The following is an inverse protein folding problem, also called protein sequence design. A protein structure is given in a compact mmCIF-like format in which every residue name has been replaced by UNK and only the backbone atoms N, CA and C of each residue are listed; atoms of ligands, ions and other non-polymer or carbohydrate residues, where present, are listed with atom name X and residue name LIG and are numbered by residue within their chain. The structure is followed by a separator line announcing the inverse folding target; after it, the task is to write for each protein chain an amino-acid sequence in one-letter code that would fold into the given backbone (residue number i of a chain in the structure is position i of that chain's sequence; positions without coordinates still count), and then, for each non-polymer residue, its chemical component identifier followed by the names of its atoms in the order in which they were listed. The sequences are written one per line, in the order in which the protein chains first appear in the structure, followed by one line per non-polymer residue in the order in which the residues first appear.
data_IF_315139607648
#
_entry.id   IF_315139607648
#
_cell.length_a   1.000
_cell.length_b   1.000
_cell.length_c   1.000
_cell.angle_alpha   90.00
_cell.angle_beta   90.00
_cell.angle_gamma   90.00
#
_symmetry.space_group_name_H-M   'P 1'
#
loop_
_entity.id
_entity.type
_entity.pdbx_description
1 polymer ?
#
# COMPACT_ATOMS: atom_id res chain seq x y z
N UNK A 1 0.62 -35.17 -44.85
CA UNK A 1 0.22 -33.57 -44.34
C UNK A 1 -0.27 -33.71 -42.53
N UNK A 2 0.69 -33.31 -41.79
CA UNK A 2 -0.09 -33.61 -40.62
C UNK A 2 -0.81 -32.15 -40.14
N UNK A 3 -2.20 -32.59 -39.74
CA UNK A 3 -3.20 -31.03 -39.40
C UNK A 3 -2.41 -30.49 -38.29
N UNK A 4 -2.37 -29.02 -38.37
CA UNK A 4 -1.63 -28.40 -37.18
C UNK A 4 -2.76 -29.21 -35.90
N UNK A 5 -1.89 -29.35 -34.61
CA UNK A 5 -2.61 -29.55 -33.48
C UNK A 5 -2.91 -27.76 -32.86
N UNK A 6 -4.04 -27.84 -32.84
CA UNK A 6 -4.23 -26.52 -31.83
C UNK A 6 -3.90 -26.61 -30.54
N UNK A 7 -2.70 -26.50 -30.54
CA UNK A 7 -2.17 -26.89 -28.91
C UNK A 7 -3.15 -25.83 -28.01
N UNK A 8 -4.36 -25.97 -27.16
CA UNK A 8 -5.25 -25.40 -26.38
C UNK A 8 -4.43 -25.11 -25.26
N UNK A 9 -4.06 -24.06 -25.69
CA UNK A 9 -2.84 -23.15 -24.52
C UNK A 9 -3.78 -23.15 -23.41
N UNK A 10 -3.58 -23.65 -22.12
CA UNK A 10 -4.02 -23.51 -21.10
C UNK A 10 -4.79 -22.32 -20.56
N UNK A 11 -6.00 -22.31 -20.50
CA UNK A 11 -6.60 -20.97 -20.09
C UNK A 11 -6.09 -20.44 -18.67
N UNK A 12 -5.12 -19.48 -18.43
CA UNK A 12 -4.94 -18.76 -16.70
C UNK A 12 -6.76 -18.52 -15.74
N UNK A 13 -7.19 -19.73 -16.36
CA UNK A 13 -8.59 -19.21 -15.14
C UNK A 13 -8.38 -18.58 -13.84
N UNK A 14 -7.88 -19.04 -13.38
CA UNK A 14 -7.42 -18.81 -11.95
C UNK A 14 -6.79 -17.41 -11.61
N UNK A 15 -6.10 -16.91 -12.43
CA UNK A 15 -5.62 -15.30 -13.26
C UNK A 15 -6.59 -14.88 -13.56
N UNK A 16 -7.45 -15.34 -14.53
CA UNK A 16 -8.24 -14.12 -14.54
C UNK A 16 -9.39 -13.50 -13.34
N UNK A 17 -9.53 -15.01 -12.67
CA UNK A 17 -10.48 -14.65 -11.22
C UNK A 17 -9.92 -13.34 -10.44
N UNK A 18 -8.38 -13.53 -10.36
CA UNK A 18 -7.85 -13.05 -9.00
C UNK A 18 -7.84 -11.36 -9.98
N UNK A 19 -7.18 -11.57 -11.34
CA UNK A 19 -7.51 -9.99 -11.58
C UNK A 19 -8.78 -9.40 -11.32
N UNK A 20 -10.31 -9.69 -11.82
CA UNK A 20 -10.98 -9.59 -11.80
C UNK A 20 -11.87 -9.14 -10.17
N UNK A 21 -11.14 -10.01 -9.08
CA UNK A 21 -11.09 -9.70 -7.81
C UNK A 21 -10.75 -8.16 -7.55
N UNK A 22 -9.40 -8.63 -7.73
CA UNK A 22 -8.51 -6.93 -7.83
C UNK A 22 -9.05 -5.48 -8.42
N UNK A 23 -9.60 -5.84 -9.12
CA UNK A 23 -10.59 -4.80 -10.02
C UNK A 23 -11.81 -4.45 -8.88
N UNK A 24 -12.51 -5.54 -8.51
CA UNK A 24 -13.39 -5.30 -7.49
C UNK A 24 -13.20 -4.31 -6.81
N UNK A 25 -11.48 -4.81 -6.02
CA UNK A 25 -11.04 -3.88 -4.95
C UNK A 25 -10.62 -2.36 -5.00
N UNK A 26 -10.38 -1.97 -6.44
CA UNK A 26 -9.80 -0.67 -6.89
C UNK A 26 -11.63 0.41 -7.03
N UNK A 27 -12.93 -0.71 -7.18
CA UNK A 27 -13.78 -0.21 -7.33
C UNK A 27 -14.63 -0.24 -5.94
N UNK A 28 -14.09 -0.81 -4.81
CA UNK A 28 -14.48 -0.76 -3.71
C UNK A 28 -13.74 0.67 -2.55
N UNK A 29 -12.81 0.70 -2.98
CA UNK A 29 -11.38 1.91 -3.12
C UNK A 29 -12.34 3.44 -3.60
N UNK A 30 -12.71 3.07 -4.43
CA UNK A 30 -13.28 4.48 -5.16
C UNK A 30 -14.36 4.82 -5.54
N UNK A 31 -15.33 3.78 -4.88
CA UNK A 31 -16.65 4.38 -3.58
C UNK A 31 -16.46 4.33 -2.27
N UNK A 32 -15.11 3.74 -1.82
CA UNK A 32 -15.11 4.57 -0.21
C UNK A 32 -14.32 5.81 -0.41
N UNK A 33 -13.85 6.18 -1.16
CA UNK A 33 -13.52 7.75 -1.33
C UNK A 33 -14.77 8.75 -1.64
N UNK A 34 -15.67 7.93 -2.63
CA UNK A 34 -16.20 9.26 -2.88
C UNK A 34 -17.39 9.24 -1.48
N UNK A 35 -17.68 8.14 -0.82
CA UNK A 35 -18.42 8.31 0.03
C UNK A 35 -17.71 9.25 1.38
N UNK A 36 -16.58 9.25 1.46
CA UNK A 36 -16.24 9.86 2.52
C UNK A 36 -15.70 11.43 2.29
N UNK A 37 -15.78 11.47 1.04
CA UNK A 37 -15.63 12.76 0.20
C UNK A 37 -17.36 13.84 0.70
N UNK A 38 -18.16 12.61 0.37
CA UNK A 38 -19.68 13.16 0.73
C UNK A 38 -20.13 13.57 1.99
N UNK A 39 -19.42 12.33 3.22
CA UNK A 39 -19.55 12.56 4.84
C UNK A 39 -19.33 13.89 4.43
N UNK A 40 -17.84 14.60 4.25
CA UNK A 40 -17.23 15.58 4.93
C UNK A 40 -17.84 16.98 4.37
N UNK A 41 -18.69 16.96 3.03
CA UNK A 41 -19.67 17.63 2.49
C UNK A 41 -20.61 17.64 3.06
N UNK A 42 -21.50 16.40 4.20
CA UNK A 42 -23.18 16.59 5.02
C UNK A 42 -22.01 17.25 6.14
N UNK A 43 -21.21 16.90 6.61
CA UNK A 43 -21.04 17.39 7.92
C UNK A 43 -20.55 19.12 7.42
N UNK A 44 -19.82 19.54 6.75
CA UNK A 44 -19.85 20.95 6.23
C UNK A 44 -21.18 21.45 5.78
N UNK A 45 -21.86 21.28 5.44
CA UNK A 45 -23.23 21.49 5.35
C UNK A 45 -24.15 21.81 6.76
N UNK A 46 -23.80 21.17 7.11
CA UNK A 46 -24.73 20.52 8.70
C UNK A 46 -23.68 21.69 10.07
N UNK A 47 -22.27 21.84 9.37
CA UNK A 47 -21.75 23.01 10.29
C UNK A 47 -22.30 24.59 9.52
N UNK A 48 -22.69 24.63 8.56
CA UNK A 48 -22.86 25.83 8.01
C UNK A 48 -24.79 26.12 8.62
N UNK A 49 -25.63 25.25 8.32
CA UNK A 49 -26.69 25.47 8.63
C UNK A 49 -26.89 25.61 10.67
N UNK A 50 -25.65 25.37 11.47
CA UNK A 50 -25.24 25.73 12.40
C UNK A 50 -24.85 27.53 12.76
N UNK A 51 -24.42 28.44 11.74
CA UNK A 51 -24.18 29.15 11.80
C UNK A 51 -22.95 29.43 11.70
N UNK A 52 -21.94 28.11 11.77
CA UNK A 52 -20.63 28.11 11.42
C UNK A 52 -19.66 29.29 10.33
N UNK A 53 -19.16 30.27 10.54
CA UNK A 53 -18.63 31.26 9.45
C UNK A 53 -17.69 30.21 8.83
N UNK A 54 -17.96 30.09 7.51
CA UNK A 54 -17.18 29.11 6.53
C UNK A 54 -15.48 30.10 6.37
N UNK A 55 -15.08 30.90 7.24
CA UNK A 55 -12.85 31.20 7.13
C UNK A 55 -12.74 30.07 8.32
N UNK A 56 -13.38 29.88 9.06
CA UNK A 56 -13.15 28.31 10.27
C UNK A 56 -13.15 27.31 9.08
N UNK A 57 -11.74 27.28 8.80
CA UNK A 57 -11.81 25.91 8.08
C UNK A 57 -11.15 25.28 9.02
N UNK A 58 -12.07 24.09 9.57
CA UNK A 58 -12.14 23.09 10.71
C UNK A 58 -10.77 22.20 9.95
N UNK A 59 -9.93 22.46 10.05
CA UNK A 59 -8.83 21.06 10.40
C UNK A 59 -9.56 19.91 10.97
N UNK A 60 -10.21 19.22 10.97
CA UNK A 60 -11.26 18.01 11.40
C UNK A 60 -9.65 17.01 10.88
N UNK A 61 -8.82 16.90 11.66
CA UNK A 61 -7.95 16.19 11.98
C UNK A 61 -8.33 14.98 11.27
N UNK A 62 -7.99 14.36 10.03
CA UNK A 62 -8.85 12.95 9.63
C UNK A 62 -8.45 12.12 9.66
N UNK A 63 -7.65 11.82 11.23
CA UNK A 63 -7.02 10.39 11.47
C UNK A 63 -7.88 9.21 10.38
N UNK A 64 -9.00 9.34 10.77
CA UNK A 64 -9.66 8.29 10.19
C UNK A 64 -9.95 8.21 8.86
N UNK A 65 -9.72 9.18 8.23
CA UNK A 65 -9.84 9.07 6.59
C UNK A 65 -9.06 8.36 5.70
N UNK A 66 -7.98 8.28 6.57
CA UNK A 66 -6.73 7.90 6.16
C UNK A 66 -6.65 5.77 6.34
N UNK A 67 -7.48 5.84 7.19
CA UNK A 67 -7.09 4.28 7.71
C UNK A 67 -7.99 3.63 6.86
N UNK A 68 -9.45 3.53 7.00
CA UNK A 68 -9.85 2.37 5.55
C UNK A 68 -9.46 2.10 4.08
N UNK A 69 -9.55 3.60 3.86
CA UNK A 69 -8.56 3.81 2.60
C UNK A 69 -7.55 2.45 2.00
N UNK A 70 -6.74 2.88 3.48
CA UNK A 70 -5.61 2.05 3.30
C UNK A 70 -5.67 0.88 3.74
N UNK A 71 -6.39 0.02 4.77
CA UNK A 71 -6.85 -1.10 4.89
C UNK A 71 -7.68 -1.96 3.45
N UNK A 72 -8.42 -1.34 2.56
CA UNK A 72 -8.97 -2.29 1.73
C UNK A 72 -7.20 -1.86 0.20
N UNK A 73 -6.77 -1.32 0.42
CA UNK A 73 -5.08 -1.33 -0.36
C UNK A 73 -4.11 -2.68 0.28
N UNK A 74 -3.94 -2.45 1.44
CA UNK A 74 -3.45 -3.64 2.68
C UNK A 74 -3.99 -4.84 2.01
N UNK A 75 -4.99 -4.90 2.30
CA UNK A 75 -5.73 -6.40 1.64
C UNK A 75 -5.77 -6.79 -0.41
N UNK A 76 -5.90 -5.55 -1.16
CA UNK A 76 -5.71 -6.27 -2.12
C UNK A 76 -4.52 -6.73 -2.21
N UNK A 77 -3.07 -5.99 -1.75
CA UNK A 77 -1.64 -6.11 -1.85
C UNK A 77 -1.40 -7.39 -1.20
N UNK A 78 -2.15 -8.25 -0.17
CA UNK A 78 -2.23 -9.45 0.48
C UNK A 78 -2.62 -10.12 -0.40
N UNK A 79 -3.39 -9.78 -1.35
CA UNK A 79 -4.23 -11.23 -2.24
C UNK A 79 -2.91 -11.38 -3.41
N UNK A 80 -2.78 -10.38 -4.11
CA UNK A 80 -1.83 -10.21 -5.13
C UNK A 80 -0.45 -11.14 -4.56
N UNK A 81 0.16 -10.63 -3.01
CA UNK A 81 1.46 -11.67 -3.03
C UNK A 81 1.14 -12.76 -3.18
N UNK A 82 -0.32 -13.13 -2.54
CA UNK A 82 -0.24 -14.53 -2.21
C UNK A 82 -0.46 -15.03 -3.71
N UNK A 83 -0.95 -14.44 -4.70
CA UNK A 83 -1.54 -15.10 -5.67
C UNK A 83 0.27 -15.29 -6.90
N UNK A 84 1.11 -14.73 -6.36
CA UNK A 84 2.66 -14.34 -6.57
C UNK A 84 3.52 -15.66 -6.42
N UNK A 85 2.91 -16.19 -4.55
CA UNK A 85 3.90 -16.80 -3.92
C UNK A 85 3.25 -18.40 -4.64
N UNK A 86 2.16 -18.52 -4.91
CA UNK A 86 1.16 -19.86 -5.46
C UNK A 86 2.40 -19.71 -6.70
N UNK A 87 2.40 -19.11 -8.08
CA UNK A 87 2.56 -18.88 -8.92
C UNK A 87 4.30 -19.48 -8.70
N UNK A 88 5.23 -18.99 -7.78
CA UNK A 88 6.25 -19.25 -7.37
C UNK A 88 6.91 -20.59 -7.38
N UNK A 89 5.48 -21.27 -5.89
CA UNK A 89 5.88 -22.56 -5.68
C UNK A 89 5.32 -23.61 -6.27
N UNK A 90 4.32 -23.36 -7.38
CA UNK A 90 3.46 -24.72 -8.03
C UNK A 90 3.83 -24.65 -9.23
N UNK A 91 4.19 -23.13 -9.42
CA UNK A 91 4.45 -22.58 -11.01
C UNK A 91 2.99 -22.73 -12.10
N UNK A 92 3.12 -22.91 -13.65
CA UNK A 92 1.90 -22.33 -14.29
C UNK A 92 0.69 -23.35 -13.84
N UNK A 93 1.05 -24.56 -13.26
CA UNK A 93 -0.47 -24.72 -13.22
C UNK A 93 -1.36 -24.32 -11.72
N UNK A 94 -0.46 -23.46 -11.04
CA UNK A 94 -1.01 -22.75 -10.20
C UNK A 94 -2.32 -21.77 -10.74
N UNK A 95 -1.54 -21.22 -12.00
CA UNK A 95 -2.58 -20.01 -12.14
C UNK A 95 -3.77 -20.58 -13.34
N UNK A 96 -3.41 -22.12 -14.12
CA UNK A 96 -4.55 -22.48 -14.00
C UNK A 96 -5.62 -23.00 -13.32
N UNK A 97 -5.78 -23.26 -11.55
CA UNK A 97 -6.20 -23.80 -10.88
C UNK A 97 -7.08 -24.56 -11.06
N UNK A 98 -8.11 -24.95 -9.84
CA UNK A 98 -8.71 -26.16 -10.18
C UNK A 98 -10.45 -25.81 -10.22
N UNK A 99 -11.41 -26.24 -10.53
CA UNK A 99 -12.77 -25.85 -11.00
C UNK A 99 -13.57 -25.52 -9.33
N UNK A 100 -12.51 -26.13 -8.62
CA UNK A 100 -13.39 -25.98 -7.42
C UNK A 100 -13.57 -24.33 -6.78
N UNK A 101 -11.73 -24.34 -6.71
CA UNK A 101 -11.10 -22.93 -6.71
C UNK A 101 -11.65 -21.50 -7.27
N UNK A 102 -11.82 -21.80 -8.79
CA UNK A 102 -12.77 -21.09 -9.49
C UNK A 102 -13.76 -20.68 -9.26
N UNK A 103 -14.83 -22.00 -8.56
CA UNK A 103 -16.66 -21.60 -8.30
C UNK A 103 -16.18 -20.53 -6.87
N UNK A 104 -15.12 -21.45 -6.19
CA UNK A 104 -14.71 -20.39 -4.78
C UNK A 104 -14.73 -18.65 -4.77
N UNK A 105 -13.76 -18.49 -6.02
CA UNK A 105 -13.45 -17.33 -6.27
C UNK A 105 -14.37 -16.25 -6.60
N UNK A 106 -15.28 -16.91 -7.70
CA UNK A 106 -15.79 -16.47 -8.40
C UNK A 106 -17.21 -16.16 -6.82
N UNK A 107 -17.48 -17.08 -6.47
CA UNK A 107 -18.20 -16.56 -5.25
C UNK A 107 -17.84 -15.18 -4.16
N UNK A 108 -16.76 -15.22 -4.01
CA UNK A 108 -16.30 -13.74 -3.02
C UNK A 108 -16.37 -12.64 -4.59
N UNK A 109 -15.82 -12.36 -5.55
CA UNK A 109 -16.08 -11.52 -6.57
C UNK A 109 -17.63 -11.18 -6.28
N UNK A 110 -18.65 -12.04 -6.77
CA UNK A 110 -20.36 -11.71 -6.45
C UNK A 110 -20.80 -10.92 -5.13
N UNK A 111 -19.97 -11.64 -4.23
CA UNK A 111 -20.47 -11.47 -2.90
C UNK A 111 -19.70 -9.71 -2.89
N UNK A 112 -18.82 -9.71 -2.97
CA UNK A 112 -18.00 -8.14 -2.95
C UNK A 112 -18.88 -7.49 -3.60
N UNK A 113 -19.01 -7.36 -5.15
CA UNK A 113 -19.82 -6.82 -5.64
C UNK A 113 -21.28 -6.54 -5.33
N UNK A 114 -21.66 -7.28 -4.88
CA UNK A 114 -23.71 -6.97 -4.26
C UNK A 114 -23.29 -6.13 -2.95
N UNK A 115 -22.14 -6.49 -2.20
CA UNK A 115 -22.20 -5.29 -1.32
C UNK A 115 -21.76 -3.69 -2.34
N UNK A 116 -20.51 -3.89 -3.18
CA UNK A 116 -20.74 -2.37 -3.60
C UNK A 116 -21.65 -1.59 -4.65
N UNK A 117 -22.25 -2.53 -5.21
CA UNK A 117 -23.60 -2.62 -5.83
C UNK A 117 -24.68 -1.58 -5.33
N UNK A 118 -25.04 -2.46 -3.61
CA UNK A 118 -26.07 -1.93 -2.70
C UNK A 118 -25.94 -0.86 -2.27
N UNK A 119 -24.80 -0.73 -1.76
CA UNK A 119 -23.92 0.71 -1.33
C UNK A 119 -24.47 1.38 -2.24
N UNK A 120 -23.60 1.63 -3.39
CA UNK A 120 -23.99 2.44 -4.88
C UNK A 120 -24.91 3.02 -4.71
N UNK A 121 -25.87 1.93 -5.07
CA UNK A 121 -27.38 2.13 -5.74
C UNK A 121 -28.05 2.89 -4.16
N UNK A 122 -28.58 2.07 -3.43
CA UNK A 122 -29.43 2.43 -2.27
C UNK A 122 -28.63 3.09 -1.37
N UNK A 123 -27.37 3.08 -0.60
CA UNK A 123 -26.77 3.75 0.12
C UNK A 123 -27.35 5.43 0.05
N UNK A 124 -27.28 6.26 -1.08
CA UNK A 124 -28.48 7.63 -1.13
C UNK A 124 -29.47 7.67 -0.16
N UNK A 125 -30.29 6.40 -0.66
CA UNK A 125 -31.38 6.24 -0.10
C UNK A 125 -32.04 5.80 1.18
N UNK A 126 -30.98 4.82 1.67
CA UNK A 126 -30.79 4.27 2.65
C UNK A 126 -30.72 5.16 3.79
N UNK A 127 -31.15 4.91 5.06
CA UNK A 127 -31.30 5.04 6.32
C UNK A 127 -30.10 4.69 7.21
N UNK A 128 -29.16 4.13 6.56
CA UNK A 128 -28.19 3.67 7.35
C UNK A 128 -27.14 4.89 7.29
N UNK A 129 -26.32 5.36 8.21
CA UNK A 129 -25.35 6.86 8.25
C UNK A 129 -24.06 6.11 7.23
N UNK A 130 -23.68 7.21 6.53
CA UNK A 130 -22.41 6.84 5.94
C UNK A 130 -21.48 6.36 7.04
N UNK A 131 -20.84 6.20 7.29
CA UNK A 131 -19.89 5.89 8.65
C UNK A 131 -20.50 4.17 8.67
N UNK A 132 -21.74 3.83 8.75
CA UNK A 132 -21.92 2.51 8.78
C UNK A 132 -21.86 2.15 7.50
N UNK A 133 -21.96 2.33 6.56
CA UNK A 133 -21.55 2.57 4.98
C UNK A 133 -20.36 2.71 4.57
N UNK A 134 -19.32 3.17 5.00
CA UNK A 134 -18.20 3.03 4.65
C UNK A 134 -17.58 1.03 5.38
N UNK A 135 -17.91 1.05 6.88
CA UNK A 135 -18.03 0.00 8.00
C UNK A 135 -18.18 -1.70 6.72
N UNK A 136 -19.14 -1.31 6.26
CA UNK A 136 -19.58 -2.55 5.63
C UNK A 136 -18.85 -2.87 4.32
N UNK A 137 -18.22 -1.96 3.41
CA UNK A 137 -17.44 -1.96 2.25
C UNK A 137 -15.94 -2.44 2.85
N UNK A 138 -15.78 -2.05 4.22
CA UNK A 138 -14.24 -2.38 4.37
C UNK A 138 -14.17 -3.50 5.01
N UNK A 139 -15.40 -3.89 5.98
CA UNK A 139 -15.76 -5.44 6.20
C UNK A 139 -15.67 -6.51 5.34
N UNK A 140 -16.72 -6.01 4.19
CA UNK A 140 -16.47 -6.69 2.83
C UNK A 140 -15.28 -7.37 2.39
N UNK A 141 -14.44 -5.71 1.87
CA UNK A 141 -13.26 -6.23 1.19
C UNK A 141 -12.46 -7.10 1.97
N UNK A 142 -12.22 -6.97 3.65
CA UNK A 142 -11.44 -7.68 4.83
C UNK A 142 -12.02 -9.09 4.43
N UNK A 143 -13.20 -9.37 4.51
CA UNK A 143 -13.95 -10.96 4.12
C UNK A 143 -13.47 -11.26 2.89
N UNK A 144 -13.88 -10.84 1.80
CA UNK A 144 -13.28 -11.33 0.44
C UNK A 144 -11.69 -11.53 0.38
N UNK A 145 -10.77 -10.86 1.05
CA UNK A 145 -9.26 -11.12 1.10
C UNK A 145 -9.55 -12.27 1.55
N UNK A 146 -9.45 -12.43 3.05
CA UNK A 146 -9.16 -13.50 3.90
C UNK A 146 -9.87 -15.17 3.11
N UNK A 147 -10.97 -15.06 2.78
CA UNK A 147 -11.86 -16.11 2.18
C UNK A 147 -10.70 -16.28 0.59
N UNK A 148 -10.30 -15.25 -0.11
CA UNK A 148 -9.48 -15.82 -1.36
C UNK A 148 -8.43 -16.48 -1.02
N UNK A 149 -7.54 -16.38 0.36
CA UNK A 149 -6.24 -16.48 0.57
C UNK A 149 -6.93 -17.84 1.02
N UNK A 150 -7.77 -18.21 1.77
CA UNK A 150 -7.34 -19.31 2.57
C UNK A 150 -8.19 -20.22 0.72
N UNK A 151 -8.74 -19.82 0.25
CA UNK A 151 -9.31 -21.05 -1.38
C UNK A 151 -7.81 -21.01 -2.04
N UNK A 152 -6.87 -20.28 -2.11
CA UNK A 152 -5.77 -20.22 -2.71
C UNK A 152 -4.72 -21.20 -2.03
N UNK A 153 -4.64 -21.11 -1.02
CA UNK A 153 -4.09 -22.06 -0.03
C UNK A 153 -4.42 -23.34 0.45
N UNK A 154 -5.79 -23.91 0.01
CA UNK A 154 -6.59 -24.91 0.03
C UNK A 154 -5.96 -25.56 -1.58
N UNK A 155 -6.47 -24.40 -2.67
CA UNK A 155 -5.65 -25.09 -4.08
C UNK A 155 -4.47 -25.46 -4.33
N UNK A 156 -3.71 -24.82 -3.62
CA UNK A 156 -2.29 -24.81 -3.35
C UNK A 156 -1.88 -26.21 -2.94
N UNK A 157 -2.92 -26.80 -1.38
CA UNK A 157 -2.17 -28.10 -0.94
C UNK A 157 -2.93 -29.50 -2.04
N UNK A 158 -4.25 -28.79 -2.71
CA UNK A 158 -4.52 -30.04 -3.57
C UNK A 158 -3.26 -30.61 -4.42
N UNK A 159 -2.83 -29.31 -5.18
CA UNK A 159 -1.93 -29.12 -6.51
C UNK A 159 -0.58 -30.00 -6.18
N UNK A 160 -0.33 -29.99 -4.48
CA UNK A 160 0.67 -30.50 -3.96
C UNK A 160 0.80 -31.97 -3.89
N UNK A 161 -0.52 -32.33 -3.32
CA UNK A 161 -1.12 -33.50 -3.22
C UNK A 161 -0.99 -34.32 -4.56
N UNK A 162 -1.59 -34.06 -5.49
CA UNK A 162 -1.41 -34.70 -6.51
C UNK A 162 -0.45 -34.82 -7.60
N UNK A 163 0.96 -34.06 -7.33
CA UNK A 163 2.27 -34.09 -7.67
C UNK A 163 2.30 -35.06 -6.71
N UNK A 164 2.61 -35.34 -5.38
CA UNK A 164 3.27 -36.39 -4.60
C UNK A 164 2.72 -37.42 -5.11
N UNK A 165 1.46 -37.69 -5.05
CA UNK A 165 0.77 -39.39 -5.80
C UNK A 165 1.49 -39.45 -7.45
N UNK A 166 1.64 -38.64 -8.41
CA UNK A 166 1.66 -38.64 -9.36
C UNK A 166 3.26 -39.39 -9.47
N UNK A 167 4.41 -39.08 -8.33
CA UNK A 167 5.44 -39.65 -8.05
C UNK A 167 5.92 -40.75 -7.96
N UNK A 168 4.97 -41.83 -7.35
CA UNK A 168 4.93 -42.82 -6.76
C UNK A 168 4.35 -43.53 -7.66
N UNK A 169 3.94 -43.47 -8.89
CA UNK A 169 3.66 -44.73 -9.82
C UNK A 169 4.52 -44.61 -11.46
N UNK A 170 5.75 -44.48 -10.93
CA UNK A 170 6.56 -44.33 -12.21
C UNK A 170 7.67 -45.70 -11.56
N UNK A 171 7.77 -46.08 -10.51
CA UNK A 171 8.95 -46.52 -9.79
C UNK A 171 8.41 -48.34 -9.82
N UNK A 172 7.61 -49.15 -10.08
CA UNK A 172 6.95 -50.35 -9.95
C UNK A 172 7.02 -50.88 -11.63
N UNK A 173 7.89 -50.59 -12.79
CA UNK A 173 8.04 -51.37 -13.99
C UNK A 173 9.37 -51.67 -14.17
N UNK A 174 9.39 -52.12 -12.98
CA UNK A 174 11.26 -52.76 -13.06
C UNK A 174 10.70 -54.21 -12.57
N UNK A 175 10.69 -54.98 -13.84
CA UNK A 175 11.17 -56.66 -13.51
C UNK A 175 10.41 -57.32 -12.22
N UNK A 176 8.99 -57.71 -12.65
CA UNK A 176 9.00 -59.52 -12.70
C UNK A 176 8.42 -60.01 -13.87
N UNK A 177 8.80 -61.30 -14.08
CA UNK A 177 8.19 -62.21 -14.75
C UNK A 177 6.94 -62.99 -14.24
N UNK A 178 6.19 -63.34 -15.70
CA UNK A 178 4.87 -63.74 -15.33
C UNK A 178 4.44 -65.03 -14.68
N UNK A 179 3.66 -65.47 -13.64
CA UNK A 179 3.31 -66.49 -13.56
C UNK A 179 2.01 -67.15 -13.94
N UNK A 180 1.99 -67.46 -15.10
CA UNK A 180 0.64 -68.09 -16.04
C UNK A 180 0.03 -69.19 -14.30
N UNK A 181 -1.01 -69.09 -14.28
CA UNK A 181 -1.80 -70.10 -14.40
C UNK A 181 -3.22 -69.45 -14.19
N UNK A 182 -4.62 -70.40 -14.84
CA UNK A 182 -6.06 -70.39 -15.07
C UNK A 182 -6.48 -70.69 -14.33
N UNK A 183 -8.14 -70.28 -13.85
CA UNK A 183 -8.71 -70.89 -13.25
C UNK A 183 -9.80 -70.26 -12.49
N UNK A 184 -10.95 -70.18 -12.99
CA UNK A 184 -12.50 -70.26 -12.91
C UNK A 184 -13.12 -69.07 -12.57
N UNK A 185 -14.64 -68.92 -12.76
CA UNK A 185 -15.58 -68.29 -12.26
C UNK A 185 -16.01 -68.91 -11.17
N UNK A 186 -16.79 -67.55 -10.53
CA UNK A 186 -17.56 -67.29 -9.51
C UNK A 186 -17.95 -66.16 -9.41
N UNK A 187 -19.27 -65.54 -10.10
CA UNK A 187 -20.39 -64.53 -9.81
C UNK A 187 -21.35 -64.93 -8.44
N UNK A 188 -20.73 -63.95 -7.33
CA UNK A 188 -21.97 -63.60 -6.53
C UNK A 188 -22.29 -62.22 -6.51
N UNK A 189 -23.00 -61.36 -6.69
CA UNK A 189 -23.74 -60.07 -6.38
C UNK A 189 -23.64 -60.53 -4.80
N UNK A 190 -23.15 -58.86 -3.99
CA UNK A 190 -23.68 -59.12 -2.86
C UNK A 190 -23.63 -56.95 -2.57
N UNK A 191 -24.51 -56.94 -2.51
CA UNK A 191 -24.57 -55.06 -1.94
C UNK A 191 -23.84 -54.98 -0.57
N UNK A 192 -23.45 -53.71 -0.46
CA UNK A 192 -22.76 -53.45 0.30
C UNK A 192 -22.70 -51.35 0.60
N UNK A 193 -23.32 -50.93 0.74
CA UNK A 193 -23.62 -49.41 1.23
C UNK A 193 -23.01 -49.70 2.24
N UNK A 194 -21.86 -48.96 2.37
CA UNK A 194 -21.14 -48.64 3.39
C UNK A 194 -21.55 -47.24 4.27
N UNK A 195 -21.65 -46.61 4.95
CA UNK A 195 -22.06 -45.54 5.90
C UNK A 195 -21.27 -44.68 6.17
N UNK A 196 -21.05 -43.67 5.27
CA UNK A 196 -19.75 -42.56 6.09
C UNK A 196 -20.16 -42.08 7.37
N UNK A 197 -19.38 -42.20 8.39
CA UNK A 197 -19.47 -42.04 9.66
C UNK A 197 -18.49 -40.54 9.93
N UNK A 198 -19.92 -39.17 10.25
CA UNK A 198 -19.24 -38.08 10.13
C UNK A 198 -18.32 -38.16 11.67
N UNK A 199 -17.18 -37.60 11.51
CA UNK A 199 -16.26 -37.27 12.83
C UNK A 199 -16.53 -36.08 13.23
N UNK A 200 -17.13 -35.70 14.27
CA UNK A 200 -16.89 -33.98 15.01
C UNK A 200 -15.59 -33.26 15.25
N UNK A 201 -15.28 -32.14 14.79
CA UNK A 201 -14.14 -31.72 15.20
C UNK A 201 -13.91 -31.33 16.45
N UNK A 202 -12.95 -31.41 17.51
CA UNK A 202 -13.00 -31.23 18.66
C UNK A 202 -12.83 -29.80 19.31
N UNK A 203 -14.13 -29.25 20.27
CA UNK A 203 -13.79 -28.41 21.04
C UNK A 203 -12.27 -27.93 21.39
N UNK A 204 -12.00 -26.72 21.18
CA UNK A 204 -10.86 -26.28 21.67
C UNK A 204 -11.65 -24.95 22.47
N UNK A 205 -11.14 -25.27 24.17
CA UNK A 205 -11.41 -24.48 25.28
C UNK A 205 -10.91 -22.92 25.11
N UNK A 206 -12.05 -22.46 25.62
CA UNK A 206 -11.91 -21.06 26.02
C UNK A 206 -10.72 -20.93 27.30
N UNK A 207 -9.89 -20.07 26.85
CA UNK A 207 -8.89 -19.63 28.10
C UNK A 207 -9.15 -18.12 28.52
N UNK A 208 -9.00 -17.54 29.79
CA UNK A 208 -9.45 -16.60 29.98
C UNK A 208 -8.85 -15.32 29.92
N UNK A 209 -9.00 -14.03 30.24
CA UNK A 209 -8.70 -12.91 29.82
C UNK A 209 -7.54 -12.60 31.02
N UNK A 210 -6.36 -11.61 30.70
CA UNK A 210 -5.27 -10.92 31.21
C UNK A 210 -5.62 -9.18 31.13
N UNK A 211 -6.17 -8.65 32.14
CA UNK A 211 -5.91 -6.85 32.53
C UNK A 211 -4.98 -6.19 31.55
N UNK A 212 -4.95 -5.16 30.91
CA UNK A 212 -4.52 -3.83 31.36
C UNK A 212 -5.03 -2.55 31.60
N UNK A 213 -4.46 -2.56 32.64
CA UNK A 213 -4.60 -1.42 33.69
C UNK A 213 -4.61 0.30 32.86
N UNK A 214 -5.77 0.98 33.54
CA UNK A 214 -6.21 2.25 33.00
C UNK A 214 -5.71 3.04 33.83
N UNK A 215 -4.68 3.50 33.23
CA UNK A 215 -3.69 5.01 34.30
C UNK A 215 -4.50 5.81 34.16
N UNK A 216 -5.32 6.71 34.05
CA UNK A 216 -5.64 8.30 34.28
C UNK A 216 -4.29 9.36 34.40
N UNK A 217 -3.71 9.97 33.99
CA UNK A 217 -2.96 10.84 34.49
C UNK A 217 -3.50 12.10 33.53
N UNK A 218 -3.90 13.51 34.17
CA UNK A 218 -4.44 14.64 33.20
C UNK A 218 -3.06 15.66 33.04
N UNK A 219 -3.40 16.29 32.43
CA UNK A 219 -2.93 17.96 32.27
C UNK A 219 -1.62 17.99 32.31
N UNK A 220 -0.58 19.11 31.46
CA UNK A 220 -1.52 20.53 30.88
C UNK A 220 -1.64 21.08 29.53
N UNK A 221 -2.34 22.01 29.00
CA UNK A 221 -2.15 23.08 27.69
C UNK A 221 -0.79 22.97 27.27
N UNK A 222 -0.08 23.00 26.86
CA UNK A 222 0.95 24.20 26.29
C UNK A 222 0.57 24.54 24.93
N UNK A 223 0.46 25.85 24.45
CA UNK A 223 -0.21 26.05 23.43
C UNK A 223 0.89 26.02 22.24
N UNK A 224 -0.04 25.64 21.30
CA UNK A 224 -0.12 25.74 19.80
C UNK A 224 1.08 26.81 19.25
N UNK A 225 2.34 26.74 18.98
CA UNK A 225 3.24 27.68 17.97
C UNK A 225 2.98 27.25 16.58
N UNK A 226 2.29 28.04 16.17
CA UNK A 226 2.65 28.14 14.74
C UNK A 226 4.04 28.06 13.87
N UNK A 227 3.98 26.96 13.45
CA UNK A 227 5.21 27.14 12.47
C UNK A 227 5.53 27.92 11.12
N UNK A 228 5.32 28.45 11.66
CA UNK A 228 5.51 29.57 10.13
C UNK A 228 7.25 29.48 9.60
N UNK A 229 7.30 29.35 8.55
CA UNK A 229 8.63 29.11 7.38
C UNK A 229 8.85 30.47 7.26
N UNK A 230 9.62 31.16 8.44
CA UNK A 230 10.44 32.46 8.50
C UNK A 230 11.08 32.64 7.17
N UNK A 231 10.75 32.77 5.98
CA UNK A 231 11.50 33.12 4.94
C UNK A 231 12.61 34.14 5.22
N UNK A 232 14.10 34.07 5.86
CA UNK A 232 14.53 35.19 6.48
C UNK A 232 15.12 35.20 5.42
N UNK A 233 14.90 36.46 4.58
CA UNK A 233 15.83 37.54 3.15
C UNK A 233 16.49 38.20 3.75
N UNK A 234 17.60 36.88 4.68
CA UNK A 234 18.89 38.05 5.03
C UNK A 234 20.07 38.18 3.76
N UNK A 235 20.15 39.21 3.14
CA UNK A 235 20.97 39.70 1.57
C UNK A 235 22.23 39.93 3.02
N UNK A 236 23.31 38.84 2.17
CA UNK A 236 24.62 39.09 2.37
C UNK A 236 25.29 39.60 3.78
N UNK A 237 25.60 38.60 4.61
CA UNK A 237 26.30 38.73 5.41
C UNK A 237 27.83 37.37 4.54
N UNK A 238 29.33 37.25 4.13
CA UNK A 238 29.54 36.34 3.78
C UNK A 238 29.78 35.32 4.83
N UNK A 239 29.48 35.09 5.69
CA UNK A 239 29.52 34.51 7.17
C UNK A 239 29.61 33.04 6.56
N UNK A 240 30.92 32.37 6.72
CA UNK A 240 31.50 30.87 6.72
C UNK A 240 29.74 29.97 6.33
N UNK A 241 29.60 29.73 5.47
CA UNK A 241 28.45 28.37 5.16
C UNK A 241 29.01 27.17 5.91
N UNK A 242 30.28 27.06 6.16
CA UNK A 242 30.87 26.00 6.98
C UNK A 242 29.85 25.85 8.36
N UNK A 243 29.39 26.34 8.84
CA UNK A 243 28.24 26.36 10.37
C UNK A 243 27.32 26.02 10.00
N UNK A 244 26.44 25.78 9.20
CA UNK A 244 25.14 25.60 8.74
C UNK A 244 24.47 24.32 9.09
N UNK A 245 26.06 23.08 9.24
CA UNK A 245 25.04 21.53 9.34
C UNK A 245 26.46 21.32 10.46
N UNK A 246 25.97 20.71 10.92
CA UNK A 246 26.70 19.93 12.17
C UNK A 246 27.92 19.02 11.89
N UNK A 247 29.12 19.07 12.33
CA UNK A 247 30.19 18.23 11.79
C UNK A 247 30.43 16.79 11.77
N UNK A 248 28.94 16.10 12.15
CA UNK A 248 28.37 14.73 11.81
C UNK A 248 27.92 14.52 10.34
N UNK A 249 26.93 15.73 10.25
CA UNK A 249 26.26 16.00 9.12
C UNK A 249 26.77 16.31 8.16
N UNK A 250 27.99 17.00 7.94
CA UNK A 250 29.22 17.10 6.94
C UNK A 250 29.61 15.96 6.88
N UNK A 251 29.96 15.22 7.60
CA UNK A 251 30.81 13.77 7.31
C UNK A 251 30.29 12.64 6.82
N UNK A 252 28.84 13.12 6.87
CA UNK A 252 27.72 11.82 6.47
C UNK A 252 27.61 12.37 4.83
N UNK A 253 27.74 13.59 4.46
CA UNK A 253 28.12 14.07 3.09
C UNK A 253 28.88 13.67 2.41
N UNK A 254 29.95 13.89 2.94
CA UNK A 254 31.01 13.84 2.26
C UNK A 254 31.30 12.53 2.18
N UNK A 255 31.18 11.45 2.91
CA UNK A 255 31.41 9.53 2.99
C UNK A 255 30.03 9.03 3.11
N UNK A 256 29.71 8.93 1.80
CA UNK A 256 28.81 8.51 1.35
C UNK A 256 28.36 6.75 2.05
N UNK A 257 29.48 6.06 1.56
CA UNK A 257 29.23 4.85 2.56
C UNK A 257 29.35 4.85 3.73
N UNK A 258 29.42 5.83 4.76
CA UNK A 258 29.30 5.70 6.45
C UNK A 258 28.47 5.76 7.35
N UNK A 259 28.14 4.59 7.90
CA UNK A 259 26.84 4.09 8.25
C UNK A 259 26.37 5.29 9.16
N UNK A 260 25.01 5.20 9.65
CA UNK A 260 24.55 5.94 10.73
C UNK A 260 25.21 5.59 11.95
N UNK A 261 25.49 6.43 12.92
CA UNK A 261 25.96 5.75 14.01
C UNK A 261 25.18 5.26 14.99
N UNK A 262 25.11 4.28 16.01
CA UNK A 262 24.53 3.46 16.90
C UNK A 262 23.60 4.47 17.81
N UNK A 263 24.50 5.44 18.08
CA UNK A 263 23.20 6.43 19.28
C UNK A 263 22.13 6.75 18.10
N UNK A 264 21.83 6.73 16.93
CA UNK A 264 21.16 7.30 16.24
C UNK A 264 19.63 5.79 16.03
N UNK A 265 20.42 5.24 15.39
CA UNK A 265 19.72 3.62 14.70
C UNK A 265 19.17 2.85 16.53
N UNK A 266 19.69 2.78 17.45
CA UNK A 266 19.72 2.12 18.16
C UNK A 266 18.84 2.74 19.70
N UNK A 267 19.04 3.48 19.25
CA UNK A 267 18.41 4.31 21.13
C UNK A 267 16.87 4.47 20.58
N UNK A 268 16.83 4.54 22.41
CA UNK A 268 15.03 4.95 22.46
C UNK A 268 14.94 6.43 21.61
N UNK A 269 15.53 7.31 22.32
CA UNK A 269 16.12 8.80 21.94
C UNK A 269 17.33 9.11 20.58
N UNK A 270 17.14 8.97 19.29
CA UNK A 270 18.16 8.61 18.66
C UNK A 270 19.06 10.53 18.61
N UNK A 271 20.34 10.69 19.14
CA UNK A 271 21.01 11.82 19.22
C UNK A 271 22.15 11.58 18.25
N UNK A 272 22.46 13.21 17.36
CA UNK A 272 23.71 13.10 17.45
C UNK A 272 25.35 12.81 18.05
N UNK A 273 25.76 12.03 17.27
CA UNK A 273 27.14 11.78 18.22
C UNK A 273 28.12 13.08 18.56
N UNK A 274 27.97 14.00 17.42
CA UNK A 274 28.86 15.29 17.63
C UNK A 274 27.79 16.29 18.76
N UNK A 275 27.00 16.68 18.31
CA UNK A 275 26.41 17.85 18.37
C UNK A 275 25.55 17.26 19.67
N UNK A 276 24.97 16.11 19.93
CA UNK A 276 24.13 15.27 21.36
C UNK A 276 22.73 15.77 21.67
N UNK A 277 22.56 16.72 19.91
CA UNK A 277 21.17 17.19 19.26
C UNK A 277 20.18 15.80 19.92
N UNK A 278 19.14 15.81 20.40
CA UNK A 278 17.64 15.17 19.92
C UNK A 278 17.51 15.12 18.50
N UNK A 279 17.07 14.10 17.72
CA UNK A 279 16.79 13.75 16.34
C UNK A 279 15.49 13.14 16.43
N UNK A 280 14.34 13.96 15.89
CA UNK A 280 13.05 13.11 16.11
C UNK A 280 12.81 11.94 14.64
N UNK A 281 13.49 10.78 14.96
CA UNK A 281 13.18 9.92 13.74
C UNK A 281 12.62 8.47 14.82
N UNK A 282 11.95 8.05 13.80
CA UNK A 282 12.11 6.64 14.55
C UNK A 282 12.83 5.38 13.58
N UNK A 283 13.44 4.99 14.33
CA UNK A 283 14.43 3.93 13.89
C UNK A 283 13.96 2.99 13.19
N UNK A 284 14.52 2.41 12.40
CA UNK A 284 13.76 1.55 11.30
C UNK A 284 12.77 2.10 10.19
N UNK A 285 12.62 3.70 10.31
CA UNK A 285 11.36 4.30 9.13
C UNK A 285 12.40 4.61 7.79
N UNK A 286 11.38 5.15 6.68
CA UNK A 286 11.96 5.92 6.09
C UNK A 286 10.79 7.04 5.87
N UNK A 287 10.93 8.15 5.05
CA UNK A 287 9.90 8.65 4.38
C UNK A 287 9.60 8.50 3.35
N UNK A 288 8.22 8.48 2.91
CA UNK A 288 7.44 8.02 1.65
C UNK A 288 7.34 9.59 1.11
N UNK A 289 7.53 10.26 -0.13
CA UNK A 289 7.21 11.03 -0.89
C UNK A 289 6.46 10.90 -2.32
N UNK A 290 5.28 11.32 -2.39
CA UNK A 290 5.02 11.20 -3.75
C UNK A 290 5.05 12.01 -4.85
N UNK A 291 5.53 12.00 -5.68
CA UNK A 291 5.77 13.30 -6.53
C UNK A 291 5.48 12.84 -8.29
N UNK A 292 4.42 13.96 -8.68
CA UNK A 292 4.33 14.18 -10.05
C UNK A 292 5.03 14.63 -11.26
N UNK A 293 5.38 13.96 -12.24
CA UNK A 293 6.48 14.28 -12.38
C UNK A 293 6.20 13.31 -14.30
N UNK A 294 6.40 14.10 -15.11
CA UNK A 294 5.70 14.13 -16.55
C UNK A 294 4.33 13.48 -17.03
N UNK A 295 3.39 13.86 -15.80
CA UNK A 295 2.32 13.29 -15.81
C UNK A 295 2.25 11.94 -15.20
N UNK A 296 3.24 11.61 -14.80
CA UNK A 296 2.91 10.33 -13.49
C UNK A 296 3.24 10.18 -12.34
N UNK A 297 2.91 9.75 -10.83
CA UNK A 297 2.95 9.96 -9.61
C UNK A 297 4.31 9.24 -8.85
N UNK A 298 5.32 9.58 -9.11
CA UNK A 298 6.78 8.73 -8.38
C UNK A 298 6.43 8.89 -6.95
N UNK A 299 6.92 7.85 -6.26
CA UNK A 299 7.41 7.25 -4.99
C UNK A 299 8.75 7.42 -4.38
N UNK A 300 8.94 8.57 -3.64
CA UNK A 300 10.45 8.34 -3.15
C UNK A 300 10.65 8.24 -1.46
N UNK A 301 11.30 7.25 -0.81
CA UNK A 301 11.50 6.93 0.14
C UNK A 301 13.02 8.02 0.71
N UNK A 302 12.82 8.39 1.58
CA UNK A 302 14.02 9.55 1.95
C UNK A 302 14.39 8.88 3.15
N UNK A 303 15.70 8.61 3.01
CA UNK A 303 16.07 7.58 4.53
C UNK A 303 16.16 8.25 5.35
N UNK A 304 16.24 7.95 6.61
CA UNK A 304 16.80 8.56 7.75
C UNK A 304 18.14 8.96 7.93
N UNK A 305 19.11 8.34 7.30
CA UNK A 305 20.45 9.64 6.88
C UNK A 305 20.31 10.72 5.87
N UNK A 306 19.81 10.79 4.90
CA UNK A 306 19.41 12.19 4.69
C UNK A 306 18.40 13.19 5.54
N UNK A 307 17.84 12.70 6.36
CA UNK A 307 17.50 13.48 7.21
C UNK A 307 18.16 14.16 8.33
N UNK A 308 19.34 13.22 8.74
CA UNK A 308 20.67 13.65 9.89
C UNK A 308 21.58 14.33 8.73
N UNK A 309 21.83 14.04 7.56
CA UNK A 309 22.60 15.09 6.93
C UNK A 309 21.98 16.61 6.72
N UNK A 310 21.05 16.74 7.11
CA UNK A 310 20.03 18.32 7.02
C UNK A 310 19.78 18.81 8.64
N UNK A 311 20.22 18.09 9.41
CA UNK A 311 20.09 18.83 10.72
C UNK A 311 21.64 19.61 11.16
N UNK A 312 20.92 21.31 11.88
CA UNK A 312 21.64 21.78 12.13
C UNK A 312 22.26 21.82 13.94
N UNK A 313 23.61 22.23 13.76
CA UNK A 313 24.39 21.91 15.11
C UNK A 313 23.03 23.01 16.41
N UNK A 314 23.25 22.63 17.41
CA UNK A 314 22.39 23.62 18.63
C UNK A 314 21.03 23.08 18.99
N UNK A 315 20.51 23.30 20.20
CA UNK A 315 19.27 22.82 21.04
C UNK A 315 18.42 23.20 19.96
N UNK A 316 18.07 24.32 19.22
CA UNK A 316 16.61 24.96 18.66
C UNK A 316 17.04 24.59 17.34
N UNK A 317 17.98 24.34 16.64
CA UNK A 317 18.51 24.68 15.40
C UNK A 317 18.11 24.31 13.98
N UNK A 318 16.61 23.15 14.13
CA UNK A 318 16.07 22.63 12.96
C UNK A 318 17.05 22.09 12.23
N UNK A 319 16.61 22.15 10.46
CA UNK A 319 16.52 21.06 9.82
C UNK A 319 17.28 22.21 8.56
N UNK A 320 18.58 22.31 8.15
CA UNK A 320 18.96 23.13 6.59
C UNK A 320 18.42 21.89 5.52
N UNK A 321 17.59 22.47 4.23
CA UNK A 321 17.46 21.34 3.50
C UNK A 321 18.57 21.46 2.28
N UNK A 322 19.40 20.52 2.29
CA UNK A 322 21.02 19.84 1.87
C UNK A 322 20.47 20.19 0.14
N UNK A 323 19.30 19.99 -0.85
CA UNK A 323 18.96 19.51 -1.74
C UNK A 323 18.86 21.89 -2.01
N UNK A 324 18.45 22.34 -1.20
CA UNK A 324 18.47 23.59 -1.46
C UNK A 324 20.06 23.80 -1.76
N UNK A 325 21.20 23.36 -0.76
CA UNK A 325 22.26 24.11 -0.73
C UNK A 325 23.26 23.59 -1.90
N UNK A 326 22.63 22.44 -2.71
CA UNK A 326 23.26 21.56 -3.69
C UNK A 326 23.02 22.24 -5.20
N UNK A 327 21.67 23.05 -5.01
CA UNK A 327 21.00 23.60 -6.21
C UNK A 327 21.37 25.14 -6.14
N UNK A 328 22.78 25.99 -5.53
CA UNK A 328 23.02 27.03 -4.99
C UNK A 328 22.36 27.96 -4.81
N UNK A 329 20.72 27.74 -4.64
CA UNK A 329 19.96 28.20 -3.50
C UNK A 329 19.90 28.83 -2.44
N UNK A 330 19.12 29.87 -2.09
CA UNK A 330 19.05 30.41 -1.11
C UNK A 330 18.50 29.14 -0.02
N UNK A 331 19.67 28.74 1.20
CA UNK A 331 19.46 27.40 1.54
C UNK A 331 17.73 27.63 2.36
N UNK A 332 16.89 26.77 2.30
CA UNK A 332 16.05 26.94 3.75
C UNK A 332 15.98 26.12 4.70
N UNK A 333 15.28 26.94 5.58
CA UNK A 333 15.36 26.22 7.16
C UNK A 333 13.97 25.88 7.47
N UNK A 334 14.16 24.58 7.80
CA UNK A 334 12.88 24.08 8.66
C UNK A 334 13.42 23.88 9.63
N UNK A 335 11.85 24.21 11.13
CA UNK A 335 11.82 23.76 12.39
C UNK A 335 12.30 22.52 12.81
N UNK A 336 11.46 21.30 12.19
CA UNK A 336 11.38 19.94 12.14
C UNK A 336 11.37 19.00 11.52
N UNK A 337 11.69 18.00 11.08
CA UNK A 337 11.42 16.81 10.21
C UNK A 337 10.20 17.01 9.31
N UNK A 338 9.34 17.23 9.64
CA UNK A 338 7.85 17.06 8.81
C UNK A 338 7.88 18.51 7.94
N UNK A 339 8.29 19.40 8.28
CA UNK A 339 8.67 20.68 7.67
C UNK A 339 9.95 20.69 6.60
N UNK A 340 10.54 19.92 7.06
CA UNK A 340 11.87 19.49 6.00
C UNK A 340 11.09 18.56 5.01
N UNK A 341 10.49 17.48 5.27
CA UNK A 341 10.09 16.88 4.09
C UNK A 341 9.11 17.61 3.05
N UNK A 342 7.85 18.10 4.18
CA UNK A 342 6.87 19.15 2.98
C UNK A 342 8.12 19.75 2.02
N UNK A 343 8.32 20.49 2.39
CA UNK A 343 9.45 21.57 1.54
C UNK A 343 10.65 20.66 0.65
N UNK A 344 10.51 19.60 0.77
CA UNK A 344 11.45 18.89 0.01
C UNK A 344 10.14 18.34 -1.36
N UNK A 345 9.30 18.44 -0.44
CA UNK A 345 7.89 18.07 -1.38
C UNK A 345 7.33 18.98 -2.67
N UNK A 346 7.50 19.81 -1.93
CA UNK A 346 7.07 21.04 -2.60
C UNK A 346 7.80 22.00 -3.58
N UNK A 347 9.42 22.19 -2.96
CA UNK A 347 10.28 22.95 -3.64
C UNK A 347 11.47 22.14 -4.53
N UNK A 348 11.45 21.48 -5.01
CA UNK A 348 12.86 20.43 -5.09
C UNK A 348 12.01 19.64 -6.36
N UNK A 349 12.94 19.39 -7.26
CA UNK A 349 12.27 18.11 -8.27
C UNK A 349 12.88 17.38 -8.26
N UNK A 350 11.91 16.27 -9.06
CA UNK A 350 12.25 14.88 -9.05
C UNK A 350 13.39 14.31 -9.51
N UNK A 351 14.25 15.36 -10.81
CA UNK A 351 16.01 15.09 -11.18
C UNK A 351 16.57 14.90 -9.78
N UNK A 352 16.48 16.12 -8.99
CA UNK A 352 17.47 16.25 -7.71
C UNK A 352 17.26 15.13 -6.62
N UNK A 353 15.99 14.59 -6.41
CA UNK A 353 15.47 13.23 -5.48
C UNK A 353 16.20 12.09 -6.10
N UNK A 354 16.39 12.31 -7.33
CA UNK A 354 17.05 10.94 -8.10
C UNK A 354 18.48 10.80 -7.83
N UNK A 355 18.96 11.99 -8.08
CA UNK A 355 20.37 12.62 -7.80
C UNK A 355 21.04 12.27 -6.62
N UNK A 356 20.24 12.32 -5.22
CA UNK A 356 20.40 12.28 -4.28
C UNK A 356 20.33 10.73 -3.54
N UNK A 357 21.67 10.25 -3.22
CA UNK A 357 21.93 8.76 -2.87
C UNK A 357 21.09 8.35 -1.98
N UNK A 358 20.48 9.19 -0.40
CA UNK A 358 20.20 8.66 0.44
C UNK A 358 18.36 8.94 -0.12
N UNK A 359 18.28 8.97 -1.22
CA UNK A 359 16.44 9.14 -1.71
C UNK A 359 16.28 8.34 -2.87
N UNK A 360 15.77 6.92 -2.37
CA UNK A 360 15.57 5.61 -3.37
C UNK A 360 14.11 6.08 -4.17
N UNK A 361 14.01 5.75 -5.05
CA UNK A 361 12.63 5.69 -5.68
C UNK A 361 11.99 4.57 -5.92
N UNK A 362 10.80 4.73 -5.51
CA UNK A 362 10.27 3.14 -4.92
C UNK A 362 9.87 3.29 -6.40
N UNK A 363 10.48 2.59 -7.15
CA UNK A 363 9.33 2.12 -8.22
C UNK A 363 8.69 0.50 -7.70
N UNK A 364 7.14 1.03 -7.90
CA UNK A 364 6.01 0.34 -7.36
C UNK A 364 6.27 -0.40 -8.52
N UNK A 365 6.48 -1.78 -9.12
CA UNK A 365 6.69 -2.41 -9.91
C UNK A 365 4.99 -2.32 -10.45
N UNK A 366 4.59 -1.22 -11.79
CA UNK A 366 3.67 -0.80 -12.55
C UNK A 366 3.64 -2.56 -13.12
N UNK A 367 2.80 -3.53 -11.81
CA UNK A 367 2.23 -4.45 -12.43
C UNK A 367 1.11 -4.50 -12.84
N UNK A 368 0.42 -3.74 -13.86
CA UNK A 368 -0.75 -3.52 -14.29
C UNK A 368 -0.86 -1.75 -15.17
N UNK A 369 -0.47 -1.87 -16.13
CA UNK A 369 -0.68 -1.13 -17.11
C UNK A 369 -1.52 -0.15 -17.40
N UNK A 370 -1.92 1.40 -17.16
CA UNK A 370 -3.17 1.63 -17.51
C UNK A 370 -2.81 1.27 -19.03
N UNK A 371 -3.15 0.46 -19.65
CA UNK A 371 -3.60 0.45 -21.07
C UNK A 371 -5.05 1.31 -21.41
N UNK A 372 -4.44 2.60 -21.52
CA UNK A 372 -6.53 3.82 -22.04
C UNK A 372 -6.13 3.34 -23.53
N UNK A 373 -7.47 2.21 -23.61
CA UNK A 373 -7.86 2.04 -24.40
C UNK A 373 -8.92 3.59 -24.42
N UNK A 374 -8.18 4.34 -25.38
CA UNK A 374 -8.39 5.45 -26.26
C UNK A 374 -9.30 4.89 -27.57
N UNK A 375 -10.75 4.42 -27.92
CA UNK A 375 -10.79 3.98 -27.85
C UNK A 375 -12.68 4.73 -28.59
N UNK A 376 -12.68 5.56 -29.59
CA UNK A 376 -13.12 6.22 -30.32
C UNK A 376 -14.51 6.44 -30.27
N UNK A 377 -14.57 7.65 -29.52
CA UNK A 377 -16.10 7.90 -29.43
C UNK A 377 -16.26 9.35 -31.08
N UNK A 378 -16.34 9.09 -31.72
CA UNK A 378 -17.38 9.82 -33.07
C UNK A 378 -18.39 10.50 -32.56
N UNK A 379 -18.57 11.62 -31.90
CA UNK A 379 -19.77 12.80 -32.32
C UNK A 379 -19.23 14.00 -33.05
N UNK A 380 -20.70 14.21 -34.00
CA UNK A 380 -20.62 15.24 -35.30
C UNK A 380 -20.77 16.12 -34.47
N UNK A 381 -20.04 17.49 -35.27
CA UNK A 381 -20.00 18.62 -35.47
C UNK A 381 -21.52 18.70 -35.60
N UNK A 382 -22.12 19.78 -34.32
CA UNK A 382 -22.84 21.07 -34.82
C UNK A 382 -22.40 22.44 -34.24
N UNK A 383 -22.57 23.03 -34.56
CA UNK A 383 -22.25 25.03 -34.35
C UNK A 383 -23.08 25.24 -32.71
N UNK A 384 -22.50 26.14 -32.06
CA UNK A 384 -23.26 27.51 -31.82
C UNK A 384 -22.45 28.73 -31.01
N UNK A 385 -22.99 29.62 -31.25
CA UNK A 385 -22.02 30.65 -30.81
C UNK A 385 -21.66 31.41 -29.72
N UNK A 386 -20.84 32.27 -29.40
CA UNK A 386 -21.37 33.68 -28.30
C UNK A 386 -21.17 33.35 -26.83
N UNK A 387 -19.79 33.80 -26.62
CA UNK A 387 -19.91 34.72 -25.69
C UNK A 387 -18.68 35.38 -24.95
N UNK A 388 -17.91 36.42 -25.24
CA UNK A 388 -16.57 36.99 -24.33
C UNK A 388 -17.10 36.80 -22.80
N UNK A 389 -16.50 36.47 -22.05
CA UNK A 389 -16.63 37.21 -20.49
C UNK A 389 -15.04 36.75 -19.73
N UNK A 390 -14.79 37.81 -18.88
CA UNK A 390 -13.51 38.25 -18.64
C UNK A 390 -13.14 37.79 -16.81
N UNK A 391 -12.83 36.53 -16.81
CA UNK A 391 -13.11 35.67 -15.73
C UNK A 391 -11.27 36.05 -14.77
N UNK A 392 -11.14 36.34 -13.70
CA UNK A 392 -10.40 36.25 -12.95
C UNK A 392 -9.65 34.69 -12.36
N UNK A 393 -8.00 34.73 -13.03
CA UNK A 393 -7.40 33.98 -12.22
C UNK A 393 -7.43 33.64 -10.95
N UNK A 394 -8.31 32.76 -10.44
CA UNK A 394 -8.34 31.95 -9.06
C UNK A 394 -6.90 30.86 -9.20
N UNK A 395 -6.09 31.07 -8.54
CA UNK A 395 -5.06 30.54 -8.15
C UNK A 395 -5.63 29.12 -7.56
N UNK A 396 -5.32 27.81 -8.53
CA UNK A 396 -6.53 26.58 -7.96
C UNK A 396 -5.74 25.99 -6.92
N UNK A 397 -5.84 26.32 -5.61
CA UNK A 397 -5.33 25.20 -4.46
C UNK A 397 -4.92 23.95 -4.97
N UNK A 398 -3.62 23.92 -5.10
CA UNK A 398 -2.64 22.49 -5.22
C UNK A 398 -3.48 21.62 -3.92
N UNK A 399 -3.70 20.27 -4.65
CA UNK A 399 -4.44 19.40 -3.74
C UNK A 399 -2.81 18.86 -2.62
N UNK A 400 -3.48 18.47 -1.32
CA UNK A 400 -2.34 18.26 -0.42
C UNK A 400 -1.44 17.14 -1.08
N UNK A 401 -0.16 17.19 -0.87
CA UNK A 401 0.60 16.61 -0.95
C UNK A 401 1.08 16.20 0.20
N UNK A 402 0.77 14.24 0.36
CA UNK A 402 1.30 13.39 0.82
C UNK A 402 2.57 13.36 1.65
N UNK A 403 2.78 13.99 2.56
CA UNK A 403 4.25 13.32 3.37
C UNK A 403 4.00 11.80 4.46
N UNK A 404 4.55 10.90 4.63
CA UNK A 404 4.21 9.52 5.57
C UNK A 404 5.81 9.03 5.86
N UNK A 405 5.78 9.14 7.30
CA UNK A 405 6.91 8.01 7.49
C UNK A 405 6.23 6.71 7.25
N UNK A 406 7.12 5.55 6.58
CA UNK A 406 6.69 4.29 6.54
C UNK A 406 7.91 3.65 6.77
N UNK A 407 7.50 2.10 7.44
CA UNK A 407 8.66 1.77 8.25
C UNK A 407 9.53 0.60 6.84
N UNK A 408 10.90 1.43 7.20
CA UNK A 408 11.98 0.50 5.96
C UNK A 408 11.90 -0.31 5.77
N UNK A 409 11.51 -1.02 4.44
CA UNK A 409 11.25 -1.97 3.59
C UNK A 409 13.31 -2.64 3.79
N UNK A 410 13.45 -3.46 4.26
CA UNK A 410 15.11 -3.68 4.47
C UNK A 410 15.44 -4.52 3.07
N UNK A 411 15.57 -4.30 1.79
CA UNK A 411 15.57 -4.60 0.38
C UNK A 411 17.26 -5.00 0.78
N UNK A 412 16.98 -6.55 1.48
CA UNK A 412 18.61 -7.40 1.12
C UNK A 412 18.88 -7.40 -0.24
N UNK A 413 19.84 -6.86 -0.40
CA UNK A 413 20.39 -6.72 -1.76
C UNK A 413 21.14 -8.23 -1.84
N UNK A 414 20.98 -8.99 -2.93
CA UNK A 414 21.49 -10.32 -2.95
C UNK A 414 22.51 -10.34 -3.42
N UNK A 415 23.55 -10.88 -2.46
CA UNK A 415 25.02 -11.25 -1.89
C UNK A 415 25.53 -11.92 -3.32
N UNK A 416 26.14 -10.97 -3.82
CA UNK A 416 26.97 -11.55 -5.09
C UNK A 416 27.99 -12.31 -4.74
N UNK A 417 27.85 -13.47 -4.96
CA UNK A 417 28.09 -15.15 -4.26
C UNK A 417 30.06 -14.39 -5.08
N UNK A 418 31.08 -14.80 -4.24
CA UNK A 418 32.15 -15.21 -4.58
C UNK A 418 32.58 -16.82 -4.78
#
# INVERSE_FOLDING_TARGET
MGAPSHSREPTDVLQGVVFTLLEVFDAARDLYQTLTNKEKKDLEKKLRSKGYPSSRKLEVIDDTEVDGNRAILTDKLALLRRYEDGLRDVGPAFAVGDALSHVSLQSEVIKLQGVLLTTFLYGPTSSDPIPQQLSKIDAASHAAVVAAVDIMDASQLRLEAERRASSVSVSRRGSLRAPSMPGSFHQDEEQSTTLVSYRDPPQIRAGSPANTTILSRGRPDLDDVDTRSLRSYNKRAATNTDSLYCSYARDLDRYRLQQLGPSITDACTPSCPDCKRTIHLSSGKTWEVLKRDTGYERCFQISNRFVVKCHRPGADAGYACMLCSKADDDVTICGDVKALVKHMCEDHKTSEFKAEEDITEVVELALGEHRRDSELGHFSSRSSRRSASVSSHRRGSKPHIYDREVEAIEIRMPRRGA
#
